data_IF_436685076045
#
_entry.id   IF_436685076045
#
_cell.length_a   1.000
_cell.length_b   1.000
_cell.length_c   1.000
_cell.angle_alpha   90.00
_cell.angle_beta   90.00
_cell.angle_gamma   90.00
#
_symmetry.space_group_name_H-M   'P 1'
#
loop_
_entity.id
_entity.type
_entity.pdbx_description
1 polymer ?
#
# COMPACT_ATOMS: atom_id res chain seq x y z
N UNK A 1 -4.22 10.42 -1.86
CA UNK A 1 -2.40 9.71 -1.97
C UNK A 1 -2.58 8.15 -1.99
N UNK A 2 -1.56 7.91 -2.89
CA UNK A 2 -1.28 6.73 -4.10
C UNK A 2 -1.57 5.38 -2.98
N UNK A 3 -1.67 5.28 -1.72
CA UNK A 3 -1.87 3.92 -0.49
C UNK A 3 -3.62 4.09 -0.28
N UNK A 4 -4.56 5.36 -0.45
CA UNK A 4 -5.76 5.31 -0.59
C UNK A 4 -6.34 4.07 -1.71
N UNK A 5 -5.59 4.99 -3.29
CA UNK A 5 -5.91 4.26 -4.75
C UNK A 5 -5.41 2.21 -4.58
N UNK A 6 -4.40 2.36 -3.79
CA UNK A 6 -3.65 1.17 -3.86
C UNK A 6 -4.38 0.34 -3.41
N UNK A 7 -5.16 0.63 -1.88
CA UNK A 7 -6.41 -0.17 -1.30
C UNK A 7 -7.32 -0.34 -1.92
N UNK A 8 -8.17 0.40 -2.62
CA UNK A 8 -9.06 0.38 -3.20
C UNK A 8 -8.92 -0.20 -4.61
N UNK A 9 -7.86 -0.23 -5.42
CA UNK A 9 -7.40 -1.28 -6.40
C UNK A 9 -6.99 -3.04 -5.84
N UNK A 10 -6.38 -3.03 -4.62
CA UNK A 10 -6.68 -4.51 -4.12
C UNK A 10 -8.14 -4.93 -3.86
N UNK A 11 -9.05 -3.99 -3.55
CA UNK A 11 -10.54 -4.53 -3.49
C UNK A 11 -10.46 -4.48 -1.43
N UNK A 12 -9.41 -4.16 -0.77
CA UNK A 12 -9.40 -4.06 0.66
C UNK A 12 -8.84 -2.14 1.22
N UNK A 13 -9.35 -2.90 2.92
CA UNK A 13 -9.85 -1.26 3.29
C UNK A 13 -8.45 -0.79 3.31
N UNK A 14 -8.13 0.72 3.16
CA UNK A 14 -6.79 0.81 3.47
C UNK A 14 -5.53 0.98 4.96
N UNK A 15 -6.71 0.29 5.98
CA UNK A 15 -6.04 -0.29 7.13
C UNK A 15 -5.78 -1.88 7.42
N UNK A 16 -5.90 -2.07 6.30
CA UNK A 16 -5.57 -3.99 5.62
C UNK A 16 -4.35 -3.45 4.72
N UNK A 17 -4.33 -2.46 4.07
CA UNK A 17 -3.47 -1.94 3.27
C UNK A 17 -2.24 -1.76 4.08
N UNK A 18 -2.37 -0.67 5.13
CA UNK A 18 -0.95 -0.25 6.07
C UNK A 18 -0.86 -1.60 6.85
N UNK A 19 -1.67 -2.20 7.35
CA UNK A 19 -0.91 -3.72 8.80
C UNK A 19 -0.20 -4.54 7.15
N UNK A 20 -0.41 -4.67 6.16
CA UNK A 20 0.17 -5.42 5.25
C UNK A 20 1.71 -4.69 5.25
N UNK A 21 1.58 -3.57 4.66
CA UNK A 21 2.78 -2.97 4.39
C UNK A 21 3.55 -2.52 5.89
N UNK A 22 3.02 -2.61 6.95
CA UNK A 22 3.64 -2.93 8.25
C UNK A 22 4.70 -3.96 8.43
N UNK A 23 4.05 -5.15 8.27
CA UNK A 23 4.37 -6.48 7.89
C UNK A 23 5.53 -6.63 7.04
N UNK A 24 5.20 -6.33 5.97
CA UNK A 24 6.33 -6.23 5.08
C UNK A 24 6.50 -5.30 4.28
N UNK A 25 7.45 -4.37 4.64
CA UNK A 25 7.77 -3.20 4.65
C UNK A 25 8.54 -2.64 3.10
N UNK A 26 9.14 -4.07 2.40
CA UNK A 26 9.67 -4.47 0.94
C UNK A 26 8.41 -4.32 0.20
N UNK A 27 6.84 -4.80 0.59
CA UNK A 27 5.90 -4.17 -0.09
C UNK A 27 5.07 -2.77 -0.14
N UNK A 28 5.91 -2.17 0.33
CA UNK A 28 5.85 -0.15 0.42
C UNK A 28 6.42 -0.47 -0.91
N UNK A 29 6.51 0.04 -2.08
CA UNK A 29 7.28 -0.04 -2.65
C UNK A 29 7.19 1.52 -3.06
N UNK A 30 8.23 2.66 -2.56
CA UNK A 30 7.44 3.81 -2.89
C UNK A 30 8.08 3.67 -4.63
N UNK A 31 6.94 4.20 -5.66
CA UNK A 31 7.16 4.54 -7.05
C UNK A 31 8.43 4.77 -7.24
N UNK A 32 9.98 4.49 -7.39
CA UNK A 32 10.90 4.64 -8.22
C UNK A 32 10.56 5.14 -9.25
N UNK A 33 9.87 6.39 -9.52
CA UNK A 33 10.11 7.38 -10.66
C UNK A 33 10.84 8.01 -10.35
N UNK A 34 12.33 7.98 -9.55
CA UNK A 34 13.50 9.21 -9.97
C UNK A 34 13.99 8.74 -11.46
#
# INVERSE_FOLDING_TARGET
>A
GNRTLAAELMGISRRTLHRKLVQWPELDVPRSGG
#
